data_IF_900154408490
#
_entry.id   IF_900154408490
#
_cell.length_a   1.000
_cell.length_b   1.000
_cell.length_c   1.000
_cell.angle_alpha   90.00
_cell.angle_beta   90.00
_cell.angle_gamma   90.00
#
_symmetry.space_group_name_H-M   'P 1'
#
loop_
_entity.id
_entity.type
_entity.pdbx_description
1 polymer ?
#
# COMPACT_ATOMS: atom_id res chain seq x y z
N UNK A 1 12.81 -11.16 5.33
CA UNK A 1 13.83 -11.93 5.78
C UNK A 1 13.83 -11.89 7.32
N UNK A 2 14.74 -10.40 7.55
CA UNK A 2 15.24 -9.83 8.61
C UNK A 2 14.27 -9.37 9.62
N UNK A 3 13.08 -9.21 9.51
CA UNK A 3 11.63 -9.33 10.04
C UNK A 3 11.51 -10.49 10.89
N UNK A 4 11.65 -11.42 9.93
CA UNK A 4 11.14 -12.73 10.16
C UNK A 4 11.86 -13.30 11.32
N UNK A 5 13.58 -13.15 10.96
CA UNK A 5 14.58 -13.57 11.88
C UNK A 5 14.24 -13.09 13.31
N UNK A 6 14.23 -11.71 13.22
CA UNK A 6 13.90 -11.11 14.23
C UNK A 6 12.86 -11.44 15.26
N UNK A 7 11.78 -11.34 14.46
CA UNK A 7 10.39 -11.75 15.34
C UNK A 7 10.39 -13.03 16.05
N UNK A 8 11.02 -14.12 15.11
CA UNK A 8 11.28 -15.21 15.58
C UNK A 8 12.35 -15.92 16.65
N UNK A 9 13.31 -14.97 16.98
CA UNK A 9 14.44 -14.85 17.64
C UNK A 9 15.44 -15.82 17.18
N UNK A 10 15.47 -16.09 15.79
CA UNK A 10 16.38 -16.56 14.76
C UNK A 10 15.74 -18.20 14.96
N UNK A 11 14.62 -18.51 14.61
CA UNK A 11 14.05 -19.76 14.77
C UNK A 11 13.56 -20.18 16.02
N UNK A 12 14.00 -19.57 17.14
CA UNK A 12 14.16 -20.56 18.26
C UNK A 12 12.31 -19.93 18.94
N UNK A 13 11.71 -19.18 18.74
CA UNK A 13 10.05 -19.16 19.33
C UNK A 13 9.84 -19.15 17.54
N UNK A 14 8.55 -20.19 17.08
CA UNK A 14 8.03 -19.84 16.35
C UNK A 14 6.56 -19.54 16.41
N UNK A 15 6.83 -18.30 16.00
CA UNK A 15 5.59 -16.58 16.14
C UNK A 15 5.27 -16.33 15.01
N UNK A 16 4.00 -15.19 14.73
CA UNK A 16 3.93 -14.64 13.67
C UNK A 16 3.31 -15.07 12.59
N UNK A 17 2.47 -14.48 11.57
CA UNK A 17 1.91 -14.89 10.38
C UNK A 17 2.62 -14.08 9.12
N UNK A 18 3.01 -14.44 7.87
CA UNK A 18 3.15 -13.69 7.27
C UNK A 18 2.26 -13.88 6.07
N UNK A 19 1.53 -12.57 5.76
CA UNK A 19 0.58 -12.29 4.59
C UNK A 19 1.53 -11.93 3.27
N UNK A 20 1.11 -13.11 2.60
CA UNK A 20 2.35 -12.13 1.02
C UNK A 20 1.48 -13.09 -0.01
N UNK A 21 1.89 -12.06 -1.49
CA UNK A 21 1.39 -13.11 -2.52
C UNK A 21 2.28 -14.29 -2.89
N UNK A 22 1.78 -14.74 -3.87
CA UNK A 22 2.42 -16.42 -3.81
C UNK A 22 3.76 -16.23 -4.45
N UNK A 23 3.58 -15.10 -5.24
CA UNK A 23 5.39 -15.01 -5.98
C UNK A 23 6.44 -14.51 -4.76
N UNK A 24 6.07 -14.40 -4.18
CA UNK A 24 7.20 -14.02 -2.69
C UNK A 24 7.61 -15.16 -2.22
N UNK A 25 6.67 -16.51 -2.72
CA UNK A 25 7.28 -17.58 -2.48
C UNK A 25 7.91 -18.52 -3.07
N UNK A 26 7.67 -18.25 -4.49
CA UNK A 26 7.78 -19.21 -5.72
C UNK A 26 8.83 -18.41 -6.74
N UNK A 27 9.56 -19.20 -7.33
CA UNK A 27 10.61 -18.74 -8.85
C UNK A 27 11.63 -17.55 -8.14
N UNK A 28 12.42 -17.73 -7.66
CA UNK A 28 13.58 -16.89 -7.06
C UNK A 28 12.89 -16.26 -5.72
N UNK A 29 12.84 -16.46 -4.77
CA UNK A 29 11.71 -16.49 -3.82
C UNK A 29 12.11 -15.23 -3.22
N UNK A 30 11.81 -14.62 -2.67
CA UNK A 30 12.35 -13.05 -1.55
C UNK A 30 12.26 -13.51 -0.57
N UNK A 31 11.44 -14.47 0.09
CA UNK A 31 11.13 -15.03 1.02
C UNK A 31 12.27 -16.11 1.39
N UNK A 32 13.13 -16.15 1.83
CA UNK A 32 14.31 -17.25 1.81
C UNK A 32 13.44 -18.57 2.53
N UNK A 33 13.99 -19.41 2.01
CA UNK A 33 12.90 -20.80 2.37
C UNK A 33 13.38 -21.15 3.50
N UNK A 34 14.71 -20.85 4.31
CA UNK A 34 15.00 -21.56 5.52
C UNK A 34 14.09 -20.80 6.40
N UNK A 35 13.89 -19.74 6.37
CA UNK A 35 12.82 -18.80 7.38
C UNK A 35 11.50 -18.89 7.09
N UNK A 36 11.50 -20.19 6.65
CA UNK A 36 9.34 -20.45 6.17
C UNK A 36 8.96 -20.99 7.30
N UNK A 37 9.94 -22.04 7.82
CA UNK A 37 9.93 -22.38 9.01
C UNK A 37 9.77 -22.15 10.23
N UNK A 38 10.32 -21.11 10.65
CA UNK A 38 10.26 -20.12 11.82
C UNK A 38 8.98 -19.35 12.55
N UNK A 39 8.30 -19.06 10.88
CA UNK A 39 7.17 -18.86 11.60
C UNK A 39 5.58 -19.70 11.66
N UNK A 40 4.69 -19.28 12.70
CA UNK A 40 3.92 -19.70 13.13
C UNK A 40 2.93 -20.34 11.96
N UNK A 41 2.57 -18.97 10.92
CA UNK A 41 1.84 -19.43 9.77
C UNK A 41 2.51 -18.46 8.37
N UNK A 42 2.11 -19.06 7.26
CA UNK A 42 1.80 -18.12 6.16
C UNK A 42 0.75 -18.34 5.32
N UNK A 43 0.36 -17.30 5.66
CA UNK A 43 -1.06 -16.79 4.46
C UNK A 43 -0.97 -16.60 3.10
N UNK A 44 -1.49 -17.00 1.88
CA UNK A 44 -1.75 -16.53 0.49
C UNK A 44 -2.20 -15.29 0.18
N UNK A 45 -2.04 -14.48 -0.37
CA UNK A 45 -2.91 -12.95 -0.56
C UNK A 45 -3.43 -13.54 -1.89
N UNK A 46 -4.75 -12.91 -1.82
CA UNK A 46 -5.79 -13.08 -3.28
C UNK A 46 -6.24 -12.14 -3.42
N UNK A 47 -6.93 -11.78 -4.62
CA UNK A 47 -8.04 -10.72 -4.93
C UNK A 47 -9.37 -11.42 -4.44
N UNK A 48 -9.60 -10.39 -3.47
CA UNK A 48 -11.11 -10.51 -2.97
C UNK A 48 -10.90 -10.92 -1.75
N UNK A 49 -9.83 -11.73 -1.52
CA UNK A 49 -9.24 -12.59 -0.02
C UNK A 49 -9.66 -11.33 1.23
N UNK A 50 -10.35 -12.01 2.03
CA UNK A 50 -10.30 -11.41 3.09
C UNK A 50 -9.67 -12.10 4.63
N UNK A 51 -8.92 -11.53 5.56
CA UNK A 51 -8.05 -12.17 6.38
C UNK A 51 -8.53 -11.68 7.94
N UNK A 52 -7.81 -12.43 9.00
CA UNK A 52 -7.62 -11.80 10.39
C UNK A 52 -6.72 -12.33 11.26
N UNK A 53 -6.06 -11.00 11.98
CA UNK A 53 -4.57 -11.30 12.90
C UNK A 53 -5.31 -10.32 14.16
N UNK A 54 -5.44 -11.54 15.27
CA UNK A 54 -6.01 -10.94 16.18
C UNK A 54 -6.69 -10.16 16.60
N UNK A 55 -7.79 -10.07 16.37
CA UNK A 55 -9.25 -9.54 16.51
C UNK A 55 -9.07 -8.66 15.18
N UNK A 56 -7.97 -7.76 14.20
CA UNK A 56 -7.96 -7.07 13.05
C UNK A 56 -8.47 -8.10 12.08
N UNK A 57 -9.41 -6.62 11.24
CA UNK A 57 -9.93 -7.68 10.10
C UNK A 57 -9.23 -7.02 8.88
N UNK A 58 -8.67 -7.31 7.56
CA UNK A 58 -8.05 -6.56 6.36
C UNK A 58 -8.19 -7.52 5.28
N UNK A 59 -8.63 -6.67 4.25
CA UNK A 59 -8.82 -7.17 2.96
C UNK A 59 -7.94 -6.94 1.70
N UNK A 60 -7.80 -7.83 0.78
CA UNK A 60 -6.92 -7.30 -0.31
C UNK A 60 -8.25 -7.15 -1.77
N UNK A 61 -8.37 -5.80 -1.88
CA UNK A 61 -10.08 -5.90 -2.54
C UNK A 61 -9.97 -6.01 -3.92
N UNK A 62 -8.85 -5.77 -4.99
CA UNK A 62 -8.21 -5.80 -6.15
C UNK A 62 -6.74 -6.92 -5.97
N UNK A 63 -6.46 -7.44 -7.39
CA UNK A 63 -4.99 -7.08 -7.91
C UNK A 63 -4.65 -5.76 -8.19
N UNK A 64 -3.53 -4.94 -8.13
CA UNK A 64 -2.61 -4.25 -8.45
C UNK A 64 -2.46 -4.22 -10.05
N UNK A 65 -2.07 -3.40 -10.81
CA UNK A 65 -1.50 -3.89 -12.14
C UNK A 65 0.11 -3.03 -11.83
N UNK A 66 0.65 -4.17 -11.49
CA UNK A 66 2.30 -4.38 -11.09
C UNK A 66 3.09 -5.05 -11.60
N UNK A 67 4.54 -5.37 -11.52
CA UNK A 67 5.15 -6.25 -12.50
C UNK A 67 5.66 -7.59 -11.36
N UNK A 68 5.12 -7.23 -10.79
CA UNK A 68 4.59 -8.42 -9.34
C UNK A 68 3.31 -8.47 -9.21
N UNK A 69 3.06 -10.08 -8.56
CA UNK A 69 1.63 -9.55 -7.90
C UNK A 69 1.64 -8.76 -7.15
N UNK A 70 0.76 -7.70 -6.91
CA UNK A 70 0.42 -6.91 -5.87
C UNK A 70 -1.00 -5.97 -5.22
N UNK A 71 -1.14 -6.28 -4.36
CA UNK A 71 -2.17 -6.18 -3.77
C UNK A 71 -2.35 -4.88 -2.48
N UNK A 72 -3.16 -4.07 -3.10
CA UNK A 72 -3.68 -3.25 -2.08
C UNK A 72 -3.94 -3.81 -1.21
N UNK A 73 -4.81 -3.07 0.53
CA UNK A 73 -5.50 -3.42 1.69
C UNK A 73 -6.63 -2.23 2.03
N UNK A 74 -7.31 -2.93 2.55
CA UNK A 74 -8.15 -2.24 3.52
C UNK A 74 -8.50 -2.95 5.18
N UNK A 75 -8.06 -2.03 5.63
CA UNK A 75 -8.10 -2.43 6.91
C UNK A 75 -9.55 -1.68 8.07
N UNK A 76 -9.87 -3.11 8.95
CA UNK A 76 -11.17 -1.93 9.06
C UNK A 76 -12.45 -1.44 8.68
N UNK A 77 -12.25 -1.88 7.28
CA UNK A 77 -12.82 -1.25 6.33
C UNK A 77 -13.18 0.38 6.52
N UNK A 78 -12.26 1.08 6.96
CA UNK A 78 -11.89 2.28 7.25
C UNK A 78 -10.72 2.85 6.55
N UNK A 79 -9.58 2.11 6.53
CA UNK A 79 -8.28 2.69 5.91
C UNK A 79 -7.89 1.60 5.06
N UNK A 80 -7.73 2.48 3.89
CA UNK A 80 -7.23 1.92 2.60
C UNK A 80 -5.57 2.04 2.32
N UNK A 81 -4.97 0.99 1.70
CA UNK A 81 -3.64 1.24 1.21
C UNK A 81 -3.48 1.15 -0.15
N UNK A 82 -3.34 2.33 -1.23
CA UNK A 82 -3.29 1.83 -2.70
C UNK A 82 -1.64 1.75 -2.81
N UNK A 83 -1.53 0.72 -2.70
CA UNK A 83 -0.08 0.38 -2.98
C UNK A 83 0.40 0.35 -4.61
N UNK A 84 1.56 -0.14 -4.80
CA UNK A 84 2.42 0.22 -6.41
C UNK A 84 1.35 -0.58 -7.10
N UNK A 85 1.15 0.31 -8.08
CA UNK A 85 0.32 0.19 -9.73
C UNK A 85 -0.09 1.45 -10.14
N UNK A 86 0.38 0.77 -11.58
CA UNK A 86 -0.21 1.65 -12.78
C UNK A 86 -1.98 1.76 -12.36
N UNK A 87 -1.87 3.36 -12.75
CA UNK A 87 -3.58 3.40 -13.12
C UNK A 87 -4.52 2.92 -13.44
N UNK A 88 -5.75 2.79 -13.36
CA UNK A 88 -6.95 2.30 -13.75
C UNK A 88 -8.21 2.44 -12.98
N UNK A 89 -9.29 2.46 -13.71
CA UNK A 89 -10.64 2.83 -13.33
C UNK A 89 -11.38 2.23 -12.08
N UNK A 90 -11.17 0.65 -11.71
CA UNK A 90 -11.19 -0.01 -10.97
C UNK A 90 -10.97 0.38 -9.79
N UNK A 91 -9.95 1.27 -9.23
CA UNK A 91 -8.98 1.58 -8.26
C UNK A 91 -10.40 2.41 -7.40
N UNK A 92 -11.15 3.35 -8.29
CA UNK A 92 -12.28 4.06 -7.73
C UNK A 92 -13.33 3.35 -6.71
N UNK A 93 -13.74 1.99 -7.45
CA UNK A 93 -14.89 1.45 -6.64
C UNK A 93 -14.22 0.91 -5.49
N UNK A 94 -13.07 0.31 -5.84
CA UNK A 94 -12.56 -0.30 -4.33
C UNK A 94 -12.23 0.03 -3.33
N UNK A 95 -11.47 1.58 -3.62
CA UNK A 95 -11.30 2.40 -2.32
C UNK A 95 -12.51 2.99 -1.86
N UNK A 96 -13.68 3.31 -2.41
CA UNK A 96 -14.45 4.40 -2.22
C UNK A 96 -15.12 4.18 -0.84
N UNK A 97 -15.39 5.25 -0.19
CA UNK A 97 -16.15 5.69 1.28
C UNK A 97 -14.97 5.31 2.36
N UNK A 98 -13.73 4.98 1.87
CA UNK A 98 -13.01 4.71 3.26
C UNK A 98 -12.47 6.18 3.51
N UNK A 99 -12.28 6.26 4.67
CA UNK A 99 -12.17 7.52 5.30
C UNK A 99 -10.05 7.70 5.69
N UNK A 100 -9.58 6.96 5.33
CA UNK A 100 -8.34 7.54 5.65
C UNK A 100 -7.76 6.55 3.90
N UNK A 101 -7.12 7.17 2.92
CA UNK A 101 -6.67 6.57 2.01
C UNK A 101 -4.75 6.87 2.14
N UNK A 102 -4.25 6.05 2.17
CA UNK A 102 -2.83 5.89 2.47
C UNK A 102 -2.28 5.50 0.66
N UNK A 103 -1.49 6.49 -0.07
CA UNK A 103 -1.40 5.97 -1.42
C UNK A 103 0.22 6.59 -1.58
N UNK A 104 0.53 5.21 -2.65
CA UNK A 104 2.00 4.79 -2.97
C UNK A 104 1.56 5.61 -4.35
N UNK A 105 2.75 7.11 -4.33
CA UNK A 105 3.03 7.82 -5.25
C UNK A 105 4.04 8.28 -5.93
N UNK A 106 4.74 8.01 -7.05
CA UNK A 106 6.25 7.87 -7.48
C UNK A 106 6.41 8.80 -8.42
N UNK A 107 5.78 9.62 -8.99
CA UNK A 107 6.13 10.67 -10.48
C UNK A 107 4.94 11.54 -10.06
N UNK A 108 5.44 12.77 -10.17
CA UNK A 108 4.61 14.26 -10.39
C UNK A 108 4.32 14.39 -11.32
N UNK A 109 4.63 14.11 -12.98
CA UNK A 109 4.36 14.43 -13.96
C UNK A 109 3.75 13.14 -14.56
N UNK A 110 3.13 13.60 -16.09
CA UNK A 110 2.14 12.13 -16.58
C UNK A 110 2.69 10.83 -16.42
N UNK A 111 1.69 10.19 -16.92
CA UNK A 111 1.78 8.58 -17.19
C UNK A 111 2.80 8.32 -18.31
N UNK A 112 3.78 7.02 -17.55
CA UNK A 112 4.75 6.45 -18.64
C UNK A 112 4.31 4.82 -18.51
N UNK A 113 3.96 4.68 -19.41
CA UNK A 113 3.27 3.07 -19.39
C UNK A 113 4.27 2.35 -19.08
N UNK A 114 5.82 2.35 -19.60
CA UNK A 114 6.89 1.64 -18.89
C UNK A 114 6.48 1.71 -17.40
N UNK A 115 5.94 2.46 -16.50
CA UNK A 115 6.31 2.80 -15.32
C UNK A 115 5.14 2.20 -14.49
N UNK A 116 5.03 0.98 -13.97
CA UNK A 116 3.59 0.82 -13.41
C UNK A 116 3.02 1.80 -12.07
N UNK A 117 3.59 2.20 -11.91
CA UNK A 117 3.13 3.64 -10.27
C UNK A 117 2.49 4.70 -10.49
N UNK A 118 1.84 5.07 -9.92
CA UNK A 118 0.91 6.43 -9.95
C UNK A 118 1.72 7.47 -9.72
N UNK A 119 0.80 8.57 -10.39
CA UNK A 119 1.61 9.94 -10.86
C UNK A 119 0.46 10.75 -9.91
N UNK A 120 1.02 11.85 -9.62
CA UNK A 120 0.22 12.97 -9.24
C UNK A 120 -1.55 13.44 -9.55
N UNK A 121 -1.22 13.34 -11.20
CA UNK A 121 -2.11 13.73 -11.76
C UNK A 121 -3.01 12.61 -11.55
N UNK A 122 -2.66 10.85 -11.40
CA UNK A 122 -3.85 9.96 -10.75
C UNK A 122 -4.13 9.90 -9.59
N UNK A 123 -3.52 10.39 -7.91
CA UNK A 123 -3.88 10.74 -7.09
C UNK A 123 -5.05 11.39 -6.84
N UNK A 124 -4.94 12.67 -7.91
CA UNK A 124 -6.18 13.93 -8.26
C UNK A 124 -6.92 12.86 -8.76
N UNK A 125 -7.47 12.49 -10.03
CA UNK A 125 -8.56 11.46 -9.96
C UNK A 125 -8.86 10.61 -9.36
N UNK A 126 -8.39 9.61 -8.40
CA UNK A 126 -8.47 9.02 -7.39
C UNK A 126 -9.56 9.90 -6.41
N UNK A 127 -8.43 10.50 -5.50
CA UNK A 127 -9.56 11.83 -4.32
C UNK A 127 -10.83 12.42 -5.33
N UNK A 128 -10.60 13.16 -6.22
CA UNK A 128 -11.92 13.33 -6.57
C UNK A 128 -13.32 12.29 -6.79
N UNK A 129 -12.81 11.02 -7.15
CA UNK A 129 -13.76 10.15 -7.00
C UNK A 129 -13.84 9.37 -5.53
N UNK A 130 -12.92 8.89 -4.94
CA UNK A 130 -13.20 8.40 -3.91
C UNK A 130 -13.45 9.65 -2.53
N UNK A 131 -13.07 10.51 -2.54
CA UNK A 131 -13.36 11.26 -1.53
C UNK A 131 -13.00 10.93 0.30
N UNK A 132 -12.29 10.13 0.17
CA UNK A 132 -11.64 10.27 1.34
C UNK A 132 -11.27 11.58 2.49
N UNK A 133 -12.16 11.19 3.86
CA UNK A 133 -11.69 12.41 4.69
C UNK A 133 -10.48 13.03 5.24
N UNK A 134 -8.99 11.75 4.88
CA UNK A 134 -8.00 12.05 4.80
C UNK A 134 -7.18 11.16 3.41
N UNK A 135 -6.41 11.99 2.95
CA UNK A 135 -5.39 11.52 2.03
C UNK A 135 -3.81 11.41 2.50
N UNK A 136 -3.51 10.09 2.63
CA UNK A 136 -1.52 10.51 2.90
C UNK A 136 -0.95 9.86 1.78
N UNK A 137 -0.26 10.40 1.15
CA UNK A 137 0.66 10.05 -0.21
C UNK A 137 2.27 10.12 0.31
N UNK A 138 2.63 8.47 -0.04
CA UNK A 138 3.72 8.39 0.20
C UNK A 138 4.79 7.54 -1.00
N UNK A 139 5.50 6.67 -0.83
CA UNK A 139 6.38 5.66 -1.90
C UNK A 139 7.19 6.96 -2.79
N UNK A 140 7.11 8.28 -2.44
CA UNK A 140 7.94 9.14 -3.12
C UNK A 140 9.00 8.77 -3.84
N UNK A 141 9.10 9.00 -5.50
CA UNK A 141 10.11 9.19 -6.25
C UNK A 141 10.75 10.18 -6.50
N UNK A 142 11.86 10.79 -6.88
CA UNK A 142 12.73 11.61 -6.91
C UNK A 142 12.10 13.10 -7.45
N UNK A 143 11.49 12.90 -8.28
CA UNK A 143 10.51 13.79 -9.16
C UNK A 143 9.77 14.71 -8.07
N UNK A 144 9.20 14.20 -7.36
CA UNK A 144 8.43 14.50 -6.22
C UNK A 144 9.09 14.84 -4.89
N UNK A 145 10.12 14.68 -4.96
CA UNK A 145 11.21 14.88 -3.52
C UNK A 145 11.70 15.97 -4.23
N UNK A 146 11.76 16.12 -5.06
CA UNK A 146 12.50 17.81 -5.53
C UNK A 146 11.79 18.67 -5.64
N UNK A 147 10.04 18.85 -5.90
CA UNK A 147 9.20 19.32 -5.84
C UNK A 147 8.91 19.99 -4.96
N UNK A 148 9.06 18.92 -3.73
CA UNK A 148 8.53 18.72 -2.15
C UNK A 148 7.37 18.26 -2.23
N UNK A 149 7.25 17.08 -1.55
CA UNK A 149 5.99 16.33 -1.04
C UNK A 149 4.81 16.99 -0.34
N UNK A 150 5.46 17.53 0.53
CA UNK A 150 4.74 18.64 1.52
C UNK A 150 3.92 19.64 0.83
N UNK A 151 4.71 20.58 0.02
CA UNK A 151 4.16 21.48 -1.41
C UNK A 151 2.53 20.93 -2.36
N UNK A 152 3.30 19.78 -2.76
CA UNK A 152 2.41 18.92 -3.60
C UNK A 152 0.93 18.40 -2.69
N UNK A 153 1.45 17.81 -1.51
CA UNK A 153 -0.10 17.90 -0.94
C UNK A 153 -1.00 19.14 -0.33
N UNK A 154 -0.19 20.02 -0.43
CA UNK A 154 -1.02 21.33 -0.13
C UNK A 154 -1.91 21.75 -0.66
N UNK A 155 -0.98 21.67 -2.05
CA UNK A 155 -1.70 22.23 -3.76
C UNK A 155 -3.28 21.38 -3.74
N UNK A 156 -2.89 19.98 -3.42
CA UNK A 156 -3.72 18.63 -4.01
C UNK A 156 -4.85 19.23 -2.99
N UNK A 157 -4.49 19.53 -1.55
CA UNK A 157 -5.66 19.95 -0.47
C UNK A 157 -6.46 20.97 -0.59
N UNK A 158 -5.78 22.30 -0.94
CA UNK A 158 -6.67 23.46 -1.36
C UNK A 158 -7.50 23.43 -2.73
N UNK A 159 -6.57 22.63 -4.32
CA UNK A 159 -7.55 22.27 -5.17
C UNK A 159 -9.01 21.07 -5.11
N UNK A 160 -8.67 20.41 -4.15
CA UNK A 160 -9.76 19.85 -4.34
C UNK A 160 -10.53 19.70 -3.13
N UNK A 161 -10.24 20.10 -1.91
CA UNK A 161 -10.76 20.74 -0.52
C UNK A 161 -11.25 19.56 0.19
N UNK A 162 -10.08 18.81 0.30
CA UNK A 162 -9.77 17.47 1.05
C UNK A 162 -8.60 17.54 2.21
N UNK A 163 -8.68 16.75 3.01
CA UNK A 163 -7.09 16.38 3.68
C UNK A 163 -6.28 15.46 2.83
N UNK A 164 -5.69 16.32 2.14
CA UNK A 164 -4.40 16.01 1.41
C UNK A 164 -3.03 16.23 2.28
N UNK A 165 -2.06 15.06 2.64
CA UNK A 165 -0.66 14.99 3.43
C UNK A 165 0.23 14.37 3.15
N UNK A 166 1.52 14.89 3.08
CA UNK A 166 2.76 13.62 2.86
C UNK A 166 2.87 13.40 4.09
N UNK A 167 3.61 11.86 3.66
CA UNK A 167 4.06 10.88 5.01
C UNK A 167 5.73 11.48 5.30
N UNK A 168 6.06 11.36 6.52
CA UNK A 168 7.23 11.48 6.52
C UNK A 168 7.77 10.45 7.69
N UNK A 169 9.28 10.28 7.51
CA UNK A 169 9.45 9.08 8.33
C UNK A 169 8.81 9.52 9.81
N UNK A 170 8.80 8.94 9.87
CA UNK A 170 8.46 8.34 12.16
C UNK A 170 7.12 9.27 12.12
N UNK A 171 6.27 9.58 11.00
CA UNK A 171 5.05 10.22 11.19
C UNK A 171 3.77 9.11 11.74
N UNK A 172 2.88 9.48 12.79
CA UNK A 172 2.18 9.03 13.42
C UNK A 172 1.00 9.69 13.37
N UNK A 173 0.06 8.67 13.28
CA UNK A 173 -1.58 9.41 13.46
C UNK A 173 -2.52 8.75 14.53
N UNK A 174 -3.11 9.69 15.21
CA UNK A 174 -3.95 8.98 16.01
C UNK A 174 -5.28 8.58 14.72
N UNK A 175 -5.64 7.31 15.25
CA UNK A 175 -7.29 6.69 14.35
C UNK A 175 -8.64 6.74 15.04
#
# INVERSE_FOLDING_TARGET
NVMIEAMTEGGWHKRGVLFCPQDALEDDPVVLRYLRNYLKDIQILKEGGTYKLDGLTFRTPLRHLHDVETYGLIIEERIGLISDTFFFPALFEAYKGLEILVINVVRAQERDERIKHLTIPDVKEILRETKPQKAILTHFGMTILKIGPSKLAQELSRELGLQVIAATDGMSLNL
#
